data_IF_277537632303
#
_entry.id   IF_277537632303
#
_cell.length_a   1.000
_cell.length_b   1.000
_cell.length_c   1.000
_cell.angle_alpha   90.00
_cell.angle_beta   90.00
_cell.angle_gamma   90.00
#
_symmetry.space_group_name_H-M   'P 1'
#
loop_
_entity.id
_entity.type
_entity.pdbx_description
1 polymer ?
#
# COMPACT_ATOMS: atom_id res chain seq x y z
N UNK A 1 -25.04 92.82 52.79
CA UNK A 1 -24.64 92.50 51.76
C UNK A 1 -25.07 91.41 50.72
N UNK A 2 -25.96 91.48 49.64
CA UNK A 2 -25.67 90.07 49.07
C UNK A 2 -24.95 89.42 48.59
N UNK A 3 -24.50 88.26 48.69
CA UNK A 3 -23.13 87.56 48.07
C UNK A 3 -23.12 87.25 46.66
N UNK A 4 -22.48 87.62 45.90
CA UNK A 4 -21.79 87.04 44.73
C UNK A 4 -22.47 85.73 44.55
N UNK A 5 -23.42 84.71 43.91
CA UNK A 5 -23.42 83.83 43.40
C UNK A 5 -22.99 83.14 42.11
N UNK A 6 -21.18 82.84 42.46
CA UNK A 6 -20.54 81.87 41.94
C UNK A 6 -21.02 80.96 40.38
N UNK A 7 -20.84 81.75 39.23
CA UNK A 7 -21.89 81.22 37.81
C UNK A 7 -20.81 79.89 37.90
N UNK A 8 -21.14 78.71 38.54
CA UNK A 8 -20.41 77.32 38.09
C UNK A 8 -21.21 77.29 36.75
N UNK A 9 -20.32 77.22 35.97
CA UNK A 9 -20.77 76.54 34.66
C UNK A 9 -20.14 74.65 34.60
N UNK A 10 -20.81 74.12 34.66
CA UNK A 10 -20.70 72.45 34.76
C UNK A 10 -20.43 72.16 33.22
N UNK A 11 -20.80 72.82 32.03
CA UNK A 11 -21.01 72.43 30.40
C UNK A 11 -19.58 71.78 30.29
N UNK A 12 -18.65 72.34 30.09
CA UNK A 12 -17.04 71.51 29.55
C UNK A 12 -17.19 70.24 30.83
N UNK A 13 -17.36 70.06 32.62
CA UNK A 13 -17.64 68.92 32.58
C UNK A 13 -18.35 67.54 32.20
N UNK A 14 -19.27 68.01 31.75
CA UNK A 14 -20.45 67.08 31.14
C UNK A 14 -20.36 66.86 29.58
N UNK A 15 -19.44 68.07 28.93
CA UNK A 15 -19.05 67.72 27.58
C UNK A 15 -17.92 66.32 27.74
N UNK A 16 -16.59 66.67 28.89
CA UNK A 16 -15.90 65.71 29.26
C UNK A 16 -16.30 64.36 29.79
N UNK A 17 -17.43 64.23 30.40
CA UNK A 17 -18.07 63.17 30.85
C UNK A 17 -18.82 62.32 29.44
N UNK A 18 -19.44 63.31 28.78
CA UNK A 18 -19.91 62.50 27.68
C UNK A 18 -19.27 61.97 26.72
N UNK A 19 -18.23 62.41 26.44
CA UNK A 19 -16.97 62.01 25.21
C UNK A 19 -16.22 61.25 26.07
N UNK A 20 -16.17 61.16 27.09
CA UNK A 20 -15.30 60.09 27.88
C UNK A 20 -16.08 58.73 27.89
N UNK A 21 -17.30 58.74 28.08
CA UNK A 21 -18.52 57.36 28.13
C UNK A 21 -18.07 56.99 26.97
N UNK A 22 -18.75 58.22 25.76
CA UNK A 22 -18.99 57.18 24.14
C UNK A 22 -17.70 56.86 24.04
N UNK A 23 -16.42 57.20 24.33
CA UNK A 23 -15.12 56.48 23.81
C UNK A 23 -15.17 55.11 24.59
N UNK A 24 -15.26 55.08 25.83
CA UNK A 24 -15.63 53.31 26.28
C UNK A 24 -16.35 52.87 26.04
N UNK A 25 -17.49 52.84 26.10
CA UNK A 25 -18.48 52.47 25.29
C UNK A 25 -18.12 51.92 23.72
N UNK A 26 -17.66 52.57 22.94
CA UNK A 26 -17.28 52.61 21.47
C UNK A 26 -15.88 51.43 21.69
N UNK A 27 -15.15 51.48 22.45
CA UNK A 27 -13.85 50.36 23.08
C UNK A 27 -14.76 49.08 23.30
N UNK A 28 -15.50 49.01 24.22
CA UNK A 28 -16.23 47.83 25.08
C UNK A 28 -17.03 47.03 23.32
N UNK A 29 -17.70 48.19 22.82
CA UNK A 29 -17.84 47.46 22.21
C UNK A 29 -17.29 46.86 20.53
N UNK A 30 -16.41 47.72 20.59
CA UNK A 30 -15.60 46.70 19.31
C UNK A 30 -14.51 45.71 19.72
N UNK A 31 -14.33 45.57 21.25
CA UNK A 31 -13.86 44.73 21.73
C UNK A 31 -14.75 42.82 21.71
N UNK A 32 -16.43 43.64 22.47
CA UNK A 32 -17.48 42.28 21.98
C UNK A 32 -17.73 42.16 20.40
N UNK A 33 -17.27 42.95 19.81
CA UNK A 33 -17.71 42.59 18.22
C UNK A 33 -16.25 41.41 17.80
N UNK A 34 -15.12 41.75 18.40
CA UNK A 34 -14.05 41.15 17.35
C UNK A 34 -14.03 39.68 18.60
N UNK A 35 -14.61 39.63 19.71
CA UNK A 35 -14.65 38.45 20.29
C UNK A 35 -15.67 37.38 19.50
N UNK A 36 -17.01 38.30 19.14
CA UNK A 36 -18.11 37.46 18.41
C UNK A 36 -17.61 37.05 17.36
N UNK A 37 -16.99 37.93 16.36
CA UNK A 37 -16.03 37.82 15.04
C UNK A 37 -15.33 36.35 15.09
N UNK A 38 -14.20 36.14 16.38
CA UNK A 38 -13.34 35.49 16.44
C UNK A 38 -14.76 33.82 17.28
N UNK A 39 -15.58 34.17 17.38
CA UNK A 39 -16.54 33.27 18.08
C UNK A 39 -17.06 31.91 16.74
N UNK A 40 -17.61 33.11 16.00
CA UNK A 40 -18.56 32.89 14.29
C UNK A 40 -17.23 31.94 13.40
N UNK A 41 -16.39 32.68 13.37
CA UNK A 41 -15.01 32.04 12.66
C UNK A 41 -14.93 30.67 13.03
N UNK A 42 -14.75 30.75 14.69
CA UNK A 42 -14.46 29.41 15.17
C UNK A 42 -15.29 28.56 15.19
N UNK A 43 -16.38 29.08 14.62
CA UNK A 43 -17.89 27.92 14.98
C UNK A 43 -17.59 27.72 13.12
N UNK A 44 -17.69 28.23 12.34
CA UNK A 44 -17.24 27.83 10.69
C UNK A 44 -16.10 26.82 10.75
N UNK A 45 -15.31 27.16 11.45
CA UNK A 45 -13.98 25.92 10.96
C UNK A 45 -14.15 24.93 11.61
N UNK A 46 -15.17 24.93 12.76
CA UNK A 46 -15.91 23.54 12.99
C UNK A 46 -16.63 22.45 12.33
N UNK A 47 -17.48 23.86 11.51
CA UNK A 47 -18.57 23.29 10.91
C UNK A 47 -18.07 22.56 9.33
N UNK A 48 -17.08 23.16 8.98
CA UNK A 48 -16.28 22.77 7.37
C UNK A 48 -15.70 22.32 7.18
N UNK A 49 -14.64 21.80 8.46
CA UNK A 49 -13.53 21.53 8.75
C UNK A 49 -13.84 19.80 8.33
N UNK A 50 -14.17 18.68 9.21
CA UNK A 50 -14.64 17.61 8.85
C UNK A 50 -15.50 17.27 7.91
N UNK A 51 -16.46 17.55 7.08
CA UNK A 51 -17.12 17.34 5.79
C UNK A 51 -16.29 17.53 4.61
N UNK A 52 -15.03 18.57 4.40
CA UNK A 52 -14.21 18.79 3.95
C UNK A 52 -13.09 17.91 3.68
N UNK A 53 -12.60 17.59 4.80
CA UNK A 53 -11.84 16.21 4.71
C UNK A 53 -12.95 14.51 4.14
N UNK A 54 -14.02 14.69 4.65
CA UNK A 54 -14.73 13.52 3.70
C UNK A 54 -14.86 13.70 2.46
N UNK A 55 -15.01 14.79 2.10
CA UNK A 55 -15.37 15.10 0.39
C UNK A 55 -13.83 14.89 -0.38
N UNK A 56 -13.02 15.47 -0.13
CA UNK A 56 -11.31 15.25 -0.27
C UNK A 56 -11.22 14.05 -0.04
N UNK A 57 -11.14 13.27 0.87
CA UNK A 57 -11.29 11.77 1.05
C UNK A 57 -12.08 10.76 -0.02
N UNK A 58 -13.33 11.01 0.14
CA UNK A 58 -14.54 10.61 -1.17
C UNK A 58 -14.19 10.68 -2.64
N UNK A 59 -13.61 11.48 -3.05
CA UNK A 59 -13.02 11.84 -4.05
C UNK A 59 -13.70 11.16 -5.56
N UNK A 60 -14.32 12.68 -6.17
CA UNK A 60 -14.68 12.30 -7.55
C UNK A 60 -15.20 13.59 -8.31
N UNK A 61 -16.00 13.80 -9.32
CA UNK A 61 -15.76 15.19 -10.41
C UNK A 61 -16.95 15.76 -9.46
N UNK A 62 -17.84 15.44 -8.65
CA UNK A 62 -18.81 16.38 -7.76
C UNK A 62 -18.25 16.71 -6.60
N UNK A 63 -17.15 16.44 -5.85
CA UNK A 63 -16.47 16.76 -5.00
C UNK A 63 -16.62 18.53 -4.90
N UNK A 64 -16.02 19.18 -6.09
CA UNK A 64 -15.99 20.61 -6.02
C UNK A 64 -17.59 21.15 -6.03
N UNK A 65 -18.11 20.48 -6.47
CA UNK A 65 -19.84 20.82 -6.27
C UNK A 65 -20.01 21.07 -4.82
N UNK A 66 -20.06 19.49 -4.17
CA UNK A 66 -20.31 19.54 -3.14
C UNK A 66 -19.70 20.50 -2.54
N UNK A 67 -18.54 20.74 -2.17
CA UNK A 67 -17.60 21.86 -1.59
C UNK A 67 -18.16 23.01 -1.40
N UNK A 68 -18.75 23.46 -2.98
CA UNK A 68 -19.59 24.83 -2.88
C UNK A 68 -20.66 24.55 -2.29
N UNK A 69 -21.60 23.49 -2.64
CA UNK A 69 -22.72 23.64 -1.78
C UNK A 69 -22.87 23.88 0.08
N UNK A 70 -21.77 22.99 0.26
CA UNK A 70 -21.50 23.33 1.86
C UNK A 70 -20.67 24.34 2.20
N UNK A 71 -20.13 24.81 1.37
CA UNK A 71 -19.51 26.58 1.74
C UNK A 71 -20.34 27.22 1.83
N UNK A 72 -21.68 27.39 1.10
CA UNK A 72 -22.68 28.07 0.80
C UNK A 72 -23.71 28.25 1.85
N UNK A 73 -23.75 26.65 1.98
CA UNK A 73 -25.25 26.51 3.32
C UNK A 73 -24.47 26.90 4.85
N UNK A 74 -23.19 26.44 5.03
CA UNK A 74 -23.02 26.67 6.09
C UNK A 74 -22.39 28.54 6.51
N UNK A 75 -22.17 29.21 5.53
CA UNK A 75 -21.56 30.82 5.50
C UNK A 75 -22.80 31.35 5.38
N UNK A 76 -23.96 31.00 4.62
CA UNK A 76 -25.33 31.97 4.44
C UNK A 76 -25.62 32.00 5.84
N UNK A 77 -25.72 30.63 6.22
CA UNK A 77 -26.48 30.17 7.75
C UNK A 77 -25.63 30.84 8.96
N UNK A 78 -24.56 30.92 9.16
CA UNK A 78 -23.15 31.79 9.95
C UNK A 78 -23.63 33.09 9.77
N UNK A 79 -24.23 33.75 8.43
CA UNK A 79 -24.00 34.94 8.63
C UNK A 79 -25.12 35.65 8.98
N UNK A 80 -26.92 34.62 8.70
CA UNK A 80 -27.77 34.90 9.56
C UNK A 80 -27.95 35.09 10.82
N UNK A 81 -27.14 33.94 11.43
CA UNK A 81 -27.17 33.79 12.97
C UNK A 81 -26.06 35.18 13.31
N UNK A 82 -25.25 35.57 12.67
CA UNK A 82 -24.35 36.49 12.91
C UNK A 82 -24.75 37.75 12.66
N UNK A 83 -25.71 38.38 11.93
CA UNK A 83 -26.23 39.50 11.50
C UNK A 83 -27.69 39.22 13.37
N UNK A 84 -28.17 37.98 13.46
CA UNK A 84 -28.99 38.18 14.22
C UNK A 84 -28.47 38.46 15.65
N UNK A 85 -27.07 38.25 16.08
CA UNK A 85 -26.23 38.77 16.82
C UNK A 85 -25.66 39.93 17.27
N UNK A 86 -25.43 40.45 16.08
CA UNK A 86 -24.62 42.24 15.87
C UNK A 86 -25.79 43.13 15.87
N UNK A 87 -27.24 42.52 16.21
CA UNK A 87 -28.50 43.36 15.36
C UNK A 87 -28.13 44.44 17.13
N UNK A 88 -28.01 44.33 17.80
CA UNK A 88 -28.39 44.29 19.57
C UNK A 88 -27.05 45.83 19.66
N UNK A 89 -26.33 45.97 18.92
CA UNK A 89 -24.60 46.63 18.80
C UNK A 89 -24.92 48.30 18.27
N UNK A 90 -25.93 48.64 18.04
CA UNK A 90 -26.46 49.83 16.89
C UNK A 90 -25.55 50.43 16.28
N UNK A 91 -24.97 49.36 15.26
CA UNK A 91 -23.95 49.85 14.04
C UNK A 91 -24.71 50.35 12.72
N UNK A 92 -23.84 51.09 12.44
CA UNK A 92 -24.16 51.23 10.85
C UNK A 92 -24.12 49.84 9.72
N UNK A 93 -24.80 50.14 8.83
CA UNK A 93 -25.04 49.35 7.98
C UNK A 93 -23.45 48.58 7.10
N UNK A 94 -22.83 49.86 6.68
CA UNK A 94 -21.79 49.60 6.20
C UNK A 94 -20.65 49.00 7.00
N UNK A 95 -20.49 48.85 8.23
CA UNK A 95 -19.75 48.22 9.33
C UNK A 95 -20.50 46.19 9.00
N UNK A 96 -21.36 46.54 9.33
CA UNK A 96 -22.26 45.25 9.60
C UNK A 96 -21.92 44.74 7.94
N UNK A 97 -22.32 44.90 7.01
CA UNK A 97 -21.90 44.45 5.81
C UNK A 97 -20.73 44.26 5.35
N UNK A 98 -19.64 44.90 6.11
CA UNK A 98 -18.14 44.44 5.93
C UNK A 98 -17.72 43.68 6.72
N UNK A 99 -18.69 43.33 8.07
CA UNK A 99 -18.47 42.11 8.98
C UNK A 99 -18.61 40.64 8.39
N UNK A 100 -19.93 40.77 7.84
CA UNK A 100 -20.49 39.71 6.74
C UNK A 100 -19.74 39.56 5.57
N UNK A 101 -19.18 40.18 5.11
CA UNK A 101 -18.25 39.95 3.69
C UNK A 101 -16.71 39.49 4.36
N UNK A 102 -16.57 39.89 5.45
CA UNK A 102 -14.84 39.20 6.28
C UNK A 102 -15.29 38.03 6.42
N UNK A 103 -16.62 37.78 7.15
CA UNK A 103 -17.05 36.01 7.67
C UNK A 103 -17.15 34.98 6.32
N UNK A 104 -17.83 35.40 5.25
CA UNK A 104 -18.00 35.21 4.12
C UNK A 104 -16.37 34.81 3.46
N UNK A 105 -15.28 35.63 3.78
CA UNK A 105 -13.64 35.66 2.68
C UNK A 105 -13.78 34.81 4.14
N UNK A 106 -13.47 34.51 5.23
CA UNK A 106 -12.92 33.73 6.34
C UNK A 106 -13.17 32.14 5.86
N UNK A 107 -14.38 32.41 5.21
CA UNK A 107 -15.29 30.72 4.85
C UNK A 107 -14.60 29.94 3.54
N UNK A 108 -14.18 31.35 2.71
CA UNK A 108 -13.61 31.10 1.70
C UNK A 108 -11.71 30.64 1.71
N UNK A 109 -11.33 31.69 2.43
CA UNK A 109 -9.72 31.41 2.52
C UNK A 109 -9.78 30.13 3.63
N UNK A 110 -10.19 29.69 4.19
CA UNK A 110 -10.81 28.28 5.16
C UNK A 110 -10.53 26.94 4.13
N UNK A 111 -11.33 27.31 3.20
CA UNK A 111 -11.57 26.23 1.99
C UNK A 111 -10.49 26.12 1.43
N UNK A 112 -9.68 26.85 0.83
CA UNK A 112 -8.77 26.96 0.50
C UNK A 112 -7.40 26.75 1.25
N UNK A 113 -7.33 26.70 2.38
CA UNK A 113 -6.29 26.38 3.17
C UNK A 113 -6.69 24.70 3.49
N UNK A 114 -7.94 24.57 3.77
CA UNK A 114 -7.76 22.96 3.38
C UNK A 114 -7.73 22.07 3.06
N UNK A 115 -8.12 22.70 1.41
CA UNK A 115 -7.95 22.21 0.29
C UNK A 115 -6.47 22.05 0.07
N UNK A 116 -5.74 23.07 0.33
CA UNK A 116 -3.93 22.89 0.11
C UNK A 116 -3.13 21.83 1.22
N UNK A 117 -4.26 21.31 2.67
CA UNK A 117 -3.90 20.74 3.20
C UNK A 117 -4.24 19.35 2.92
N UNK A 118 -5.23 18.89 2.35
CA UNK A 118 -5.54 17.49 1.82
C UNK A 118 -5.20 17.45 0.09
N UNK A 119 -4.60 18.52 -0.54
CA UNK A 119 -3.71 18.58 -1.74
C UNK A 119 -2.44 17.68 -1.28
N UNK A 120 -1.81 18.13 -0.04
CA UNK A 120 -0.50 17.65 0.23
C UNK A 120 -0.62 15.99 0.73
N UNK A 121 -1.49 15.70 1.04
CA UNK A 121 -2.05 14.19 0.80
C UNK A 121 -2.21 13.15 -0.23
N UNK A 122 -2.54 13.65 -0.98
CA UNK A 122 -3.03 13.39 -2.62
C UNK A 122 -2.26 11.94 -2.75
N UNK A 123 -1.21 11.88 -2.94
CA UNK A 123 -0.52 10.34 -3.65
C UNK A 123 -0.76 9.33 -2.41
N UNK A 124 -1.14 9.32 -0.62
CA UNK A 124 -1.50 8.14 -0.18
C UNK A 124 -2.98 8.35 -0.86
N UNK A 125 -4.49 9.40 -0.94
CA UNK A 125 -5.29 8.66 -0.97
C UNK A 125 -5.13 8.15 -2.76
N UNK A 126 -4.50 9.02 -3.75
CA UNK A 126 -4.26 8.13 -4.97
C UNK A 126 -3.38 6.67 -5.26
N UNK A 127 -2.88 6.13 -3.91
CA UNK A 127 -2.57 5.08 -3.97
C UNK A 127 -3.49 4.07 -3.31
N UNK A 128 -4.42 4.96 -2.32
CA UNK A 128 -5.96 3.78 -1.32
C UNK A 128 -7.36 3.72 -2.58
N UNK A 129 -7.36 4.71 -3.26
CA UNK A 129 -8.12 4.88 -4.33
C UNK A 129 -7.43 3.77 -5.86
N UNK A 130 -6.38 3.68 -5.76
CA UNK A 130 -5.67 2.68 -6.53
C UNK A 130 -6.02 1.08 -6.35
N UNK A 131 -5.51 0.78 -5.18
CA UNK A 131 -6.04 -0.09 -4.56
C UNK A 131 -7.15 -0.68 -4.12
N UNK A 132 -8.31 0.16 -3.59
CA UNK A 132 -9.77 -0.11 -4.08
C UNK A 132 -10.30 -0.41 -5.60
N UNK A 133 -10.36 0.03 -6.29
CA UNK A 133 -10.67 -0.11 -7.89
C UNK A 133 -9.73 -1.37 -8.61
N UNK A 134 -8.42 -1.73 -8.20
CA UNK A 134 -7.22 -2.87 -8.38
C UNK A 134 -8.00 -3.62 -7.94
N UNK A 135 -7.46 -4.15 -6.60
CA UNK A 135 -7.93 -5.30 -5.78
C UNK A 135 -9.10 -5.84 -5.04
N UNK A 136 -10.10 -5.24 -5.49
CA UNK A 136 -11.66 -5.43 -5.43
C UNK A 136 -12.83 -5.52 -6.38
N UNK A 137 -13.52 -5.93 -6.62
CA UNK A 137 -14.45 -6.46 -7.75
C UNK A 137 -15.67 -4.60 -7.53
N UNK A 138 -16.80 -5.49 -8.18
CA UNK A 138 -17.90 -4.25 -8.13
C UNK A 138 -18.51 -4.43 -6.71
N UNK A 139 -18.45 -5.67 -6.33
CA UNK A 139 -19.15 -5.64 -5.11
C UNK A 139 -18.49 -5.56 -3.81
N UNK A 140 -17.56 -4.87 -4.06
CA UNK A 140 -16.37 -4.69 -3.21
C UNK A 140 -15.71 -5.69 -2.11
N UNK A 141 -15.70 -6.88 -2.89
CA UNK A 141 -14.56 -8.55 -2.42
C UNK A 141 -13.39 -8.40 -2.95
N UNK A 142 -12.13 -8.69 -2.16
CA UNK A 142 -11.43 -8.81 -3.01
C UNK A 142 -11.33 -9.82 -3.97
N UNK A 143 -10.41 -8.82 -5.21
CA UNK A 143 -10.37 -10.03 -6.17
C UNK A 143 -9.27 -10.88 -6.49
N UNK A 144 -9.63 -12.20 -6.49
CA UNK A 144 -8.78 -13.57 -7.19
C UNK A 144 -8.30 -13.24 -8.69
N UNK A 145 -7.34 -13.29 -8.75
CA UNK A 145 -6.65 -13.53 -10.21
C UNK A 145 -6.64 -15.10 -10.41
N UNK A 146 -7.96 -15.19 -11.02
CA UNK A 146 -8.31 -16.60 -11.61
C UNK A 146 -7.80 -16.52 -13.21
N UNK A 147 -7.62 -15.60 -14.03
CA UNK A 147 -6.78 -15.81 -15.62
C UNK A 147 -7.84 -15.88 -16.17
N UNK A 148 -9.12 -15.23 -16.14
CA UNK A 148 -9.64 -14.86 -16.88
C UNK A 148 -9.75 -12.97 -17.26
N UNK A 149 -9.37 -12.43 -15.97
CA UNK A 149 -9.44 -10.94 -16.12
C UNK A 149 -7.99 -9.98 -16.62
N UNK A 150 -8.17 -9.23 -17.34
CA UNK A 150 -7.27 -8.33 -18.19
C UNK A 150 -7.11 -7.66 -17.36
N UNK A 151 -5.73 -7.95 -16.53
CA UNK A 151 -5.00 -6.99 -15.44
C UNK A 151 -4.76 -6.02 -16.29
N UNK A 152 -4.04 -5.52 -17.26
CA UNK A 152 -3.87 -4.22 -18.23
C UNK A 152 -5.06 -3.65 -17.89
N UNK A 153 -6.11 -4.26 -18.23
CA UNK A 153 -7.74 -3.02 -18.40
C UNK A 153 -7.76 -2.75 -16.50
N UNK A 154 -7.97 -3.40 -16.49
CA UNK A 154 -8.31 -3.01 -14.66
C UNK A 154 -6.74 -1.99 -13.97
N UNK A 155 -5.55 -2.27 -14.52
CA UNK A 155 -4.71 -1.49 -14.60
C UNK A 155 -4.86 0.33 -14.74
N UNK A 156 -5.58 -0.17 -16.10
CA UNK A 156 -5.91 1.19 -16.87
C UNK A 156 -7.16 2.00 -16.17
N UNK A 157 -7.76 1.13 -15.84
CA UNK A 157 -9.24 2.12 -14.96
C UNK A 157 -9.08 1.98 -13.20
N UNK A 158 -7.95 2.06 -12.72
CA UNK A 158 -7.59 2.02 -11.54
C UNK A 158 -6.56 3.17 -11.44
N UNK A 159 -6.07 3.44 -12.43
CA UNK A 159 -5.05 4.49 -12.57
C UNK A 159 -5.78 5.61 -13.44
N UNK A 160 -6.86 5.37 -14.01
CA UNK A 160 -7.90 6.59 -14.40
C UNK A 160 -8.51 7.42 -13.15
N UNK A 161 -8.76 6.34 -12.48
CA UNK A 161 -9.58 6.81 -11.20
C UNK A 161 -8.65 7.44 -10.19
N UNK A 162 -7.34 7.45 -10.30
CA UNK A 162 -5.93 8.04 -9.53
C UNK A 162 -6.18 9.40 -10.29
N UNK A 163 -6.19 9.14 -11.55
CA UNK A 163 -5.81 10.50 -11.97
C UNK A 163 -6.96 11.55 -11.98
N UNK A 164 -8.25 11.37 -11.43
CA UNK A 164 -9.39 12.02 -11.39
C UNK A 164 -9.35 12.82 -10.57
N UNK A 165 -8.40 11.82 -9.26
CA UNK A 165 -8.38 12.20 -8.01
C UNK A 165 -6.84 13.46 -8.10
N UNK A 166 -5.65 13.42 -8.21
CA UNK A 166 -4.97 14.24 -9.04
C UNK A 166 -5.55 15.38 -9.68
N UNK A 167 -6.36 15.37 -10.86
CA UNK A 167 -7.01 16.74 -11.21
C UNK A 167 -7.89 17.60 -10.41
N UNK A 168 -8.76 16.45 -9.50
CA UNK A 168 -9.66 16.95 -8.35
C UNK A 168 -8.88 18.07 -7.43
N UNK A 169 -7.70 17.56 -7.04
CA UNK A 169 -6.79 18.44 -5.96
C UNK A 169 -6.23 19.07 -6.25
N UNK A 170 -5.74 19.03 -7.68
CA UNK A 170 -4.99 20.51 -8.47
C UNK A 170 -4.83 21.63 -8.61
N UNK A 171 -6.36 22.07 -8.25
CA UNK A 171 -7.05 23.80 -8.65
C UNK A 171 -8.24 23.84 -7.54
N UNK A 172 -8.37 24.82 -7.07
CA UNK A 172 -9.56 25.54 -6.82
C UNK A 172 -10.58 26.04 -7.42
N UNK A 173 -11.87 25.48 -7.20
CA UNK A 173 -12.79 24.90 -7.88
C UNK A 173 -14.27 25.86 -7.66
N UNK A 174 -13.89 26.81 -6.84
CA UNK A 174 -14.83 27.11 -6.09
C UNK A 174 -15.64 28.74 -6.89
N UNK A 175 -15.42 29.08 -7.82
CA UNK A 175 -16.20 30.27 -8.64
C UNK A 175 -17.07 29.47 -10.10
N UNK A 176 -16.81 28.07 -10.54
CA UNK A 176 -17.39 27.19 -11.14
C UNK A 176 -16.84 27.45 -12.91
N UNK A 177 -14.97 28.28 -12.45
CA UNK A 177 -15.05 28.53 -13.87
C UNK A 177 -14.61 27.61 -15.23
N UNK A 178 -14.62 26.68 -16.18
CA UNK A 178 -14.26 25.62 -16.30
C UNK A 178 -12.41 26.01 -16.72
N UNK A 179 -11.84 24.60 -16.63
CA UNK A 179 -10.55 24.28 -16.75
C UNK A 179 -9.97 23.16 -17.42
N UNK A 180 -8.26 23.28 -18.58
CA UNK A 180 -7.99 22.27 -18.71
C UNK A 180 -7.31 21.47 -17.96
N UNK A 181 -7.35 21.42 -16.90
CA UNK A 181 -6.21 20.58 -16.18
C UNK A 181 -6.45 19.26 -16.24
N UNK A 182 -7.82 18.84 -16.35
CA UNK A 182 -8.23 16.86 -16.42
C UNK A 182 -7.54 16.61 -17.33
N UNK A 183 -8.19 17.74 -18.79
CA UNK A 183 -7.91 17.15 -20.05
C UNK A 183 -6.09 17.15 -20.72
N UNK A 184 -5.06 18.00 -20.05
CA UNK A 184 -4.32 18.28 -19.61
C UNK A 184 -3.28 16.97 -19.18
N UNK A 185 -3.69 16.72 -18.15
CA UNK A 185 -3.25 15.47 -17.27
C UNK A 185 -3.54 14.17 -18.00
N UNK A 186 -4.83 13.66 -18.17
CA UNK A 186 -5.16 12.85 -18.55
C UNK A 186 -4.50 12.55 -20.40
N UNK A 187 -4.51 13.41 -21.32
CA UNK A 187 -3.76 13.66 -22.47
C UNK A 187 -1.92 12.93 -22.35
N UNK A 188 -1.66 13.75 -21.48
CA UNK A 188 0.10 13.47 -21.08
C UNK A 188 0.48 12.55 -20.21
N UNK A 189 -0.38 12.23 -19.42
CA UNK A 189 -0.24 11.33 -18.69
C UNK A 189 -0.80 9.88 -18.50
N UNK A 190 -1.82 9.83 -19.76
CA UNK A 190 -2.33 8.09 -20.30
C UNK A 190 -1.68 8.09 -21.20
N UNK A 191 -2.40 9.07 -22.22
CA UNK A 191 -2.26 8.39 -23.16
C UNK A 191 -0.56 8.15 -23.70
N UNK A 192 0.23 8.90 -23.59
CA UNK A 192 2.16 8.66 -23.81
C UNK A 192 2.02 7.41 -23.01
N UNK A 193 1.42 6.63 -22.03
CA UNK A 193 1.79 4.94 -21.57
C UNK A 193 1.58 4.32 -22.36
N UNK A 194 0.73 4.38 -23.67
CA UNK A 194 0.22 3.18 -24.63
C UNK A 194 1.76 3.22 -25.66
N UNK A 195 1.84 4.50 -26.61
CA UNK A 195 2.73 4.39 -27.38
C UNK A 195 4.33 4.43 -26.80
N UNK A 196 4.53 4.24 -26.00
CA UNK A 196 5.75 3.72 -25.60
C UNK A 196 5.93 2.52 -25.72
N UNK A 197 4.93 1.36 -25.97
CA UNK A 197 5.56 0.13 -26.68
C UNK A 197 5.41 0.55 -28.37
N UNK A 198 5.46 1.39 -28.58
CA UNK A 198 5.68 1.91 -30.30
C UNK A 198 6.98 2.85 -30.73
N UNK A 199 8.12 2.72 -31.51
CA UNK A 199 9.15 3.08 -32.04
C UNK A 199 8.75 4.17 -32.98
N UNK A 200 8.30 5.58 -32.11
CA UNK A 200 8.28 6.23 -33.84
C UNK A 200 8.66 7.58 -33.01
N UNK A 201 9.74 8.46 -33.05
CA UNK A 201 9.87 9.69 -32.77
C UNK A 201 8.90 10.27 -33.69
N UNK A 202 8.30 11.15 -33.18
CA UNK A 202 7.66 12.03 -34.21
C UNK A 202 7.85 13.39 -33.42
N UNK A 203 8.02 14.39 -34.37
CA UNK A 203 8.85 15.80 -33.96
C UNK A 203 8.20 16.94 -34.39
N UNK A 204 7.02 17.24 -33.30
CA UNK A 204 5.61 18.13 -33.42
C UNK A 204 6.70 18.56 -32.25
N UNK A 205 7.03 20.35 -32.50
CA UNK A 205 7.39 21.55 -31.26
C UNK A 205 6.08 21.78 -30.73
N UNK A 206 5.17 21.17 -29.68
CA UNK A 206 4.78 21.48 -28.40
C UNK A 206 5.59 21.48 -27.41
N UNK A 207 5.59 22.13 -26.88
CA UNK A 207 6.18 22.01 -25.62
C UNK A 207 5.50 21.21 -24.37
N UNK A 208 6.30 20.87 -23.35
CA UNK A 208 5.56 19.54 -22.65
C UNK A 208 4.57 20.19 -21.41
N UNK A 209 3.47 20.35 -21.82
CA UNK A 209 2.61 21.25 -20.82
C UNK A 209 2.68 21.08 -19.61
N UNK A 210 2.84 20.00 -19.25
CA UNK A 210 3.70 19.96 -17.60
C UNK A 210 4.74 20.04 -17.60
N UNK A 211 5.88 21.05 -18.07
CA UNK A 211 7.00 21.83 -17.44
C UNK A 211 6.46 22.66 -16.75
N UNK A 212 5.60 23.52 -17.23
CA UNK A 212 4.96 24.51 -16.60
C UNK A 212 4.94 24.29 -14.99
N UNK A 213 5.08 26.00 -14.38
CA UNK A 213 5.64 26.06 -13.24
C UNK A 213 3.32 26.62 -12.96
N UNK A 214 2.88 26.81 -14.08
CA UNK A 214 1.53 27.45 -13.56
C UNK A 214 0.25 26.66 -14.84
N UNK A 215 -0.96 26.33 -14.26
CA UNK A 215 -1.78 26.10 -15.07
C UNK A 215 -2.44 27.35 -16.34
N UNK A 216 -2.68 27.61 -17.54
CA UNK A 216 -2.89 27.95 -18.20
C UNK A 216 -4.44 29.13 -18.04
N UNK A 217 -5.02 28.38 -17.32
CA UNK A 217 -6.91 28.73 -17.06
C UNK A 217 -6.73 29.34 -15.68
N UNK A 218 -5.71 28.46 -14.23
CA UNK A 218 -6.12 28.91 -13.63
C UNK A 218 -5.11 29.68 -12.49
N UNK A 219 -5.53 31.05 -11.86
CA UNK A 219 -4.67 31.85 -11.04
C UNK A 219 -3.92 30.84 -10.14
N UNK A 220 -2.47 31.52 -9.89
CA UNK A 220 -1.80 31.38 -9.00
C UNK A 220 -2.20 30.89 -7.46
N UNK A 221 -2.93 31.95 -7.26
CA UNK A 221 -3.69 32.15 -6.25
C UNK A 221 -4.09 30.34 -5.48
N UNK A 222 -5.11 30.27 -6.69
CA UNK A 222 -6.17 28.69 -7.01
C UNK A 222 -5.40 27.50 -7.28
N UNK A 223 -3.93 27.75 -7.66
CA UNK A 223 -3.40 26.20 -8.02
C UNK A 223 -2.83 25.86 -6.49
N UNK A 224 -3.23 24.56 -6.28
CA UNK A 224 -2.86 23.28 -5.12
C UNK A 224 -1.74 22.64 -5.21
N UNK A 225 -1.44 22.16 -6.55
CA UNK A 225 -0.13 21.29 -7.06
C UNK A 225 -0.17 22.19 -8.57
N UNK A 226 1.13 22.23 -8.64
CA UNK A 226 1.56 22.81 -10.33
C UNK A 226 1.59 21.98 -10.84
N UNK A 227 1.40 21.72 -12.55
CA UNK A 227 1.63 20.69 -13.56
C UNK A 227 3.02 20.14 -13.52
N UNK A 228 4.03 20.18 -13.15
CA UNK A 228 5.74 19.90 -12.58
C UNK A 228 5.24 18.74 -11.64
N UNK A 229 4.23 19.36 -10.54
CA UNK A 229 4.11 18.50 -9.28
C UNK A 229 3.23 17.29 -9.78
N UNK A 230 2.28 17.67 -10.45
CA UNK A 230 1.58 16.59 -10.96
C UNK A 230 2.13 15.35 -11.67
N UNK A 231 3.23 16.00 -12.27
CA UNK A 231 3.93 14.86 -13.17
C UNK A 231 4.98 14.11 -12.66
N UNK A 232 5.61 14.68 -11.04
CA UNK A 232 6.34 13.79 -10.30
C UNK A 232 5.48 13.26 -9.69
N UNK A 233 4.69 13.07 -8.55
CA UNK A 233 3.50 12.72 -8.37
C UNK A 233 2.89 11.56 -8.63
N UNK A 234 2.62 11.43 -10.24
CA UNK A 234 2.42 10.56 -10.92
C UNK A 234 3.43 9.45 -12.00
N UNK A 235 4.48 9.73 -11.58
CA UNK A 235 6.07 8.75 -11.32
C UNK A 235 5.67 8.01 -10.47
N UNK A 236 6.20 9.04 -9.60
CA UNK A 236 6.33 7.97 -7.74
C UNK A 236 5.09 7.03 -7.56
N UNK A 237 3.81 7.50 -7.84
CA UNK A 237 2.67 6.65 -7.89
C UNK A 237 2.85 5.61 -8.64
N UNK A 238 3.38 5.93 -9.82
CA UNK A 238 3.48 4.43 -10.50
C UNK A 238 4.51 3.91 -10.09
N UNK A 239 5.76 4.01 -9.60
CA UNK A 239 6.81 3.39 -9.37
C UNK A 239 6.05 2.05 -7.98
N UNK A 240 5.14 3.33 -7.30
CA UNK A 240 4.96 2.42 -5.92
C UNK A 240 3.30 2.03 -6.15
N UNK A 241 2.80 1.38 -7.21
CA UNK A 241 1.84 0.97 -7.79
C UNK A 241 2.66 -0.56 -8.36
N UNK A 242 3.71 0.00 -9.00
CA UNK A 242 4.23 -1.07 -9.85
C UNK A 242 4.14 -2.20 -9.55
N UNK A 243 4.88 -2.44 -8.19
CA UNK A 243 5.06 -3.65 -7.32
C UNK A 243 3.69 -4.55 -7.34
N UNK A 244 2.59 -3.95 -7.13
CA UNK A 244 0.93 -4.76 -6.86
C UNK A 244 0.87 -5.01 -7.97
N UNK A 245 0.92 -4.29 -9.17
CA UNK A 245 0.62 -4.49 -10.58
C UNK A 245 1.45 -5.86 -11.02
N UNK A 246 2.53 -5.81 -10.98
CA UNK A 246 3.80 -7.22 -10.83
C UNK A 246 3.22 -7.92 -10.33
N UNK A 247 3.19 -8.37 -9.30
CA UNK A 247 2.28 -9.25 -8.19
C UNK A 247 0.93 -9.84 -8.73
N UNK A 248 0.21 -8.96 -9.28
CA UNK A 248 -1.36 -9.71 -10.15
C UNK A 248 -0.46 -10.15 -11.22
N UNK A 249 0.08 -10.07 -11.83
CA UNK A 249 0.46 -10.47 -13.53
C UNK A 249 1.12 -12.05 -12.98
N UNK A 250 2.06 -12.24 -12.15
CA UNK A 250 2.61 -13.15 -11.73
C UNK A 250 1.95 -14.59 -11.36
N UNK A 251 1.24 -13.59 -9.77
CA UNK A 251 0.09 -14.27 -9.44
C UNK A 251 -1.10 -15.16 -10.53
N UNK A 252 -1.27 -14.83 -11.94
CA UNK A 252 -1.98 -15.07 -12.70
C UNK A 252 -0.99 -15.98 -13.74
N UNK A 253 0.11 -15.46 -13.64
CA UNK A 253 0.87 -16.93 -14.38
C UNK A 253 0.97 -17.87 -13.58
N UNK A 254 1.19 -17.89 -12.34
CA UNK A 254 1.63 -19.04 -11.59
C UNK A 254 -0.12 -19.91 -11.27
N UNK A 255 -0.87 -19.33 -11.24
CA UNK A 255 -2.78 -19.51 -11.41
C UNK A 255 -2.73 -20.49 -12.57
N UNK A 256 -2.00 -20.08 -13.83
CA UNK A 256 -2.34 -20.51 -15.39
C UNK A 256 -1.33 -21.81 -15.53
N UNK A 257 0.07 -21.29 -15.05
CA UNK A 257 0.92 -22.45 -14.66
C UNK A 257 -0.20 -23.62 -13.95
N UNK A 258 -0.27 -23.38 -12.98
CA UNK A 258 -1.14 -24.81 -12.06
C UNK A 258 -2.05 -25.39 -12.21
N UNK A 259 -2.85 -24.78 -13.24
CA UNK A 259 -4.15 -24.86 -13.92
C UNK A 259 -3.45 -26.11 -15.49
N UNK A 260 -2.33 -25.76 -15.51
CA UNK A 260 -1.58 -26.60 -16.82
C UNK A 260 -0.90 -27.80 -16.42
N UNK A 261 -1.33 -28.00 -14.92
CA UNK A 261 -0.53 -29.54 -14.29
C UNK A 261 -1.31 -31.19 -14.96
N UNK A 262 -0.65 -30.93 -16.33
CA UNK A 262 -0.92 -32.58 -16.97
C UNK A 262 0.13 -33.50 -16.59
N UNK A 263 -0.48 -34.38 -15.87
CA UNK A 263 1.05 -35.30 -16.18
C UNK A 263 1.71 -35.34 -17.40
N UNK A 264 2.98 -35.48 -17.19
CA UNK A 264 3.47 -35.81 -18.92
C UNK A 264 3.66 -36.79 -19.57
N UNK A 265 2.74 -36.88 -20.71
CA UNK A 265 2.68 -37.48 -22.06
C UNK A 265 3.23 -39.35 -21.68
N UNK A 266 4.91 -38.93 -21.47
CA UNK A 266 4.90 -40.99 -20.65
C UNK A 266 4.23 -41.21 -19.30
N UNK A 267 3.90 -40.29 -18.56
CA UNK A 267 2.66 -40.46 -17.55
C UNK A 267 1.52 -40.91 -18.03
N UNK A 268 0.69 -40.01 -18.75
CA UNK A 268 -0.79 -40.33 -19.45
C UNK A 268 -0.56 -42.05 -20.34
N UNK A 269 0.41 -42.47 -20.85
CA UNK A 269 0.52 -43.55 -21.16
C UNK A 269 0.80 -44.49 -19.96
N UNK A 270 1.58 -44.39 -19.31
CA UNK A 270 2.01 -45.26 -18.29
C UNK A 270 0.54 -45.81 -17.31
N UNK A 271 -0.15 -44.70 -17.11
CA UNK A 271 -1.83 -44.78 -17.04
C UNK A 271 -2.58 -45.50 -17.58
N UNK A 272 -2.54 -45.28 -18.66
CA UNK A 272 -3.49 -45.93 -19.93
C UNK A 272 -3.28 -47.41 -19.79
N UNK A 273 -1.50 -47.72 -19.93
CA UNK A 273 -1.17 -49.46 -20.24
C UNK A 273 -1.38 -49.79 -18.44
N UNK A 274 -1.24 -49.20 -17.26
CA UNK A 274 -1.11 -50.20 -16.28
C UNK A 274 -2.44 -49.47 -15.58
N UNK A 275 -3.73 -49.23 -15.59
CA UNK A 275 -4.23 -48.78 -15.22
C UNK A 275 -4.15 -47.88 -13.97
N UNK A 276 -4.87 -46.86 -13.72
CA UNK A 276 -4.67 -45.93 -12.26
C UNK A 276 -4.36 -46.83 -11.26
N UNK A 277 -4.93 -47.44 -10.56
CA UNK A 277 -4.74 -48.15 -9.46
C UNK A 277 -3.43 -48.64 -9.25
N UNK A 278 -3.11 -49.49 -10.46
CA UNK A 278 -1.52 -50.06 -10.49
C UNK A 278 -0.46 -49.32 -10.51
N UNK A 279 -0.64 -48.17 -11.07
CA UNK A 279 0.15 -46.72 -11.39
C UNK A 279 0.25 -46.14 -9.97
N UNK A 280 -0.99 -45.82 -9.19
CA UNK A 280 -0.66 -45.65 -7.63
C UNK A 280 0.07 -46.60 -6.59
N UNK A 281 -0.24 -48.02 -7.28
CA UNK A 281 0.44 -48.72 -6.59
C UNK A 281 2.04 -48.66 -6.60
N UNK A 282 2.23 -48.96 -7.57
CA UNK A 282 4.28 -48.27 -8.24
C UNK A 282 4.77 -47.29 -7.48
N UNK A 283 3.85 -45.98 -7.48
CA UNK A 283 4.58 -44.72 -7.03
C UNK A 283 4.18 -44.68 -5.61
N UNK A 284 3.61 -45.27 -4.81
CA UNK A 284 3.19 -45.28 -3.05
C UNK A 284 4.45 -46.66 -2.80
N UNK A 285 4.52 -47.59 -3.33
CA UNK A 285 5.67 -48.54 -2.77
C UNK A 285 6.47 -48.24 -2.97
N UNK A 286 7.70 -47.81 -2.35
CA UNK A 286 9.41 -47.87 -2.99
C UNK A 286 10.21 -48.88 -3.40
N UNK A 287 9.57 -49.98 -2.61
CA UNK A 287 9.96 -51.37 -3.67
C UNK A 287 9.77 -52.05 -4.62
N UNK A 288 8.67 -51.75 -5.38
CA UNK A 288 8.51 -51.68 -6.96
C UNK A 288 9.12 -50.78 -7.76
N UNK A 289 9.48 -49.62 -7.06
CA UNK A 289 10.37 -48.69 -7.76
C UNK A 289 11.61 -49.16 -7.87
N UNK A 290 12.39 -49.63 -6.78
CA UNK A 290 13.88 -50.29 -6.57
C UNK A 290 13.66 -51.26 -7.89
N UNK A 291 13.02 -52.59 -7.50
CA UNK A 291 13.10 -53.66 -8.73
C UNK A 291 12.96 -52.97 -10.17
N UNK A 292 11.84 -51.79 -10.26
CA UNK A 292 11.93 -51.66 -11.50
C UNK A 292 13.27 -50.95 -11.98
N UNK A 293 13.99 -49.78 -11.36
CA UNK A 293 15.27 -49.61 -11.11
C UNK A 293 16.21 -50.43 -11.63
N UNK A 294 16.42 -51.81 -10.64
CA UNK A 294 17.44 -52.45 -10.69
C UNK A 294 17.72 -53.74 -12.07
N UNK A 295 15.87 -53.79 -12.51
CA UNK A 295 15.68 -54.23 -13.45
C UNK A 295 16.03 -53.93 -14.77
N UNK A 296 15.85 -52.26 -14.80
CA UNK A 296 16.49 -52.00 -15.91
C UNK A 296 17.72 -51.40 -16.02
N UNK A 297 18.70 -51.07 -15.14
CA UNK A 297 19.49 -51.33 -14.92
C UNK A 297 20.26 -52.62 -15.46
N UNK A 298 20.13 -53.63 -15.10
CA UNK A 298 19.95 -55.12 -15.34
C UNK A 298 20.11 -55.11 -16.69
N UNK A 299 19.20 -55.11 -17.64
CA UNK A 299 18.12 -55.26 -18.96
C UNK A 299 19.31 -53.73 -20.08
N UNK A 300 19.58 -52.63 -19.38
CA UNK A 300 20.34 -52.37 -19.79
C UNK A 300 22.27 -52.45 -19.69
N UNK A 301 22.30 -52.86 -19.00
CA UNK A 301 23.70 -53.70 -18.77
C UNK A 301 23.97 -54.90 -20.01
N UNK A 302 23.02 -55.72 -19.86
CA UNK A 302 22.53 -56.94 -20.82
C UNK A 302 22.52 -56.34 -22.13
N UNK A 303 22.10 -54.92 -22.42
CA UNK A 303 21.76 -54.56 -23.96
C UNK A 303 22.97 -53.96 -24.09
N UNK A 304 24.10 -53.45 -23.40
CA UNK A 304 25.36 -52.79 -23.83
C UNK A 304 26.35 -53.96 -23.80
N UNK A 305 26.58 -54.94 -23.21
CA UNK A 305 26.94 -56.28 -23.21
C UNK A 305 26.59 -57.40 -24.57
N UNK A 306 25.50 -57.20 -25.21
CA UNK A 306 24.91 -58.00 -25.99
C UNK A 306 25.37 -56.98 -27.68
N UNK A 307 25.75 -56.57 -27.53
CA UNK A 307 26.17 -55.59 -28.72
C UNK A 307 25.20 -56.05 -30.34
N UNK A 308 23.91 -56.02 -29.61
CA UNK A 308 22.50 -56.23 -30.68
C UNK A 308 22.86 -56.20 -32.01
N UNK A 309 23.55 -54.96 -33.02
CA UNK A 309 23.49 -54.70 -34.33
C UNK A 309 23.75 -56.24 -34.56
N UNK A 310 25.31 -56.54 -34.12
CA UNK A 310 26.44 -57.64 -34.94
C UNK A 310 25.41 -59.43 -34.79
N UNK A 311 24.73 -59.98 -33.56
CA UNK A 311 24.31 -60.92 -33.53
C UNK A 311 22.70 -61.39 -34.33
N UNK A 312 21.92 -60.06 -34.67
CA UNK A 312 20.80 -60.67 -35.35
C UNK A 312 21.12 -60.40 -36.77
N UNK A 313 22.16 -60.49 -37.76
CA UNK A 313 22.47 -60.91 -38.70
C UNK A 313 22.41 -62.27 -38.85
N UNK A 314 22.51 -62.92 -38.13
CA UNK A 314 22.28 -64.68 -37.98
C UNK A 314 21.16 -65.06 -37.72
N UNK A 315 19.55 -64.19 -38.01
CA UNK A 315 18.51 -64.91 -37.71
C UNK A 315 17.61 -65.08 -35.88
N UNK A 316 16.67 -64.73 -35.95
CA UNK A 316 16.11 -64.63 -34.45
C UNK A 316 16.26 -65.74 -33.49
N UNK A 317 16.14 -67.13 -34.60
CA UNK A 317 16.00 -68.55 -33.27
C UNK A 317 17.63 -68.53 -32.57
N UNK A 318 18.29 -68.07 -33.28
CA UNK A 318 19.65 -68.24 -32.87
C UNK A 318 19.97 -67.12 -32.01
N UNK A 319 19.95 -66.21 -31.91
CA UNK A 319 19.45 -65.05 -30.99
C UNK A 319 19.17 -65.55 -29.71
N UNK A 320 17.67 -66.21 -29.39
CA UNK A 320 17.04 -66.47 -28.25
C UNK A 320 17.86 -67.58 -27.56
N UNK A 321 18.56 -68.51 -28.28
CA UNK A 321 19.29 -69.98 -27.84
C UNK A 321 20.83 -68.90 -26.94
N UNK A 322 21.22 -68.37 -27.75
CA UNK A 322 22.50 -67.65 -27.50
C UNK A 322 22.31 -66.63 -26.59
N UNK A 323 20.81 -66.08 -25.99
CA UNK A 323 20.40 -65.50 -25.20
C UNK A 323 20.08 -65.96 -23.70
N UNK A 324 19.77 -67.28 -23.87
CA UNK A 324 19.47 -67.60 -22.66
C UNK A 324 20.91 -68.48 -21.92
N UNK A 325 21.28 -69.03 -22.68
CA UNK A 325 22.59 -69.56 -22.23
C UNK A 325 23.96 -69.03 -21.49
N UNK A 326 24.04 -67.45 -22.69
CA UNK A 326 24.99 -66.50 -21.56
C UNK A 326 23.83 -65.76 -20.52
N UNK A 327 22.72 -65.50 -20.37
CA UNK A 327 22.06 -64.89 -19.33
C UNK A 327 22.49 -65.26 -18.12
N UNK A 328 22.50 -66.42 -17.41
CA UNK A 328 22.88 -67.09 -15.91
C UNK A 328 24.25 -66.82 -15.83
N UNK A 329 25.54 -67.06 -16.76
CA UNK A 329 26.46 -66.68 -16.25
C UNK A 329 27.04 -65.49 -15.99
N UNK A 330 26.23 -64.61 -16.83
CA UNK A 330 26.54 -63.08 -16.60
C UNK A 330 26.01 -62.29 -15.51
N UNK A 331 24.47 -62.64 -14.83
CA UNK A 331 23.87 -62.96 -13.86
C UNK A 331 24.98 -63.23 -12.68
N UNK A 332 25.52 -64.33 -12.29
CA UNK A 332 26.03 -64.72 -11.62
C UNK A 332 27.26 -64.22 -11.45
N UNK A 333 28.23 -63.49 -12.34
CA UNK A 333 29.31 -62.90 -12.24
C UNK A 333 29.29 -61.23 -12.26
N UNK A 334 27.93 -60.62 -12.48
CA UNK A 334 27.05 -59.30 -11.54
C UNK A 334 27.26 -59.85 -9.96
N UNK A 335 26.51 -60.51 -9.81
CA UNK A 335 26.41 -60.54 -8.34
C UNK A 335 27.78 -61.21 -7.36
N UNK A 336 28.66 -61.86 -8.18
CA UNK A 336 29.94 -62.06 -7.25
C UNK A 336 30.31 -60.86 -7.31
N UNK A 337 30.33 -60.35 -8.34
CA UNK A 337 31.38 -58.91 -8.25
C UNK A 337 30.46 -57.88 -6.89
N UNK A 338 29.22 -57.97 -7.09
CA UNK A 338 28.45 -56.70 -6.34
C UNK A 338 29.06 -57.63 -4.45
N UNK A 339 28.98 -58.74 -4.60
CA UNK A 339 29.04 -59.50 -3.64
C UNK A 339 30.92 -59.54 -2.40
N UNK A 340 31.63 -59.20 -3.65
CA UNK A 340 32.92 -58.79 -3.71
C UNK A 340 33.47 -57.57 -2.95
N UNK A 341 32.62 -56.67 -3.99
CA UNK A 341 32.67 -55.00 -3.63
C UNK A 341 32.59 -54.60 -2.20
N UNK A 342 31.16 -55.46 -1.66
CA UNK A 342 30.73 -55.45 -0.36
C UNK A 342 32.03 -55.63 0.83
N UNK A 343 32.76 -56.02 0.32
CA UNK A 343 34.15 -57.21 1.25
C UNK A 343 35.59 -56.51 1.38
N UNK A 344 35.45 -55.82 0.59
CA UNK A 344 36.75 -54.79 -0.13
C UNK A 344 36.41 -53.64 0.89
N UNK A 345 37.12 -53.45 2.19
CA UNK A 345 37.69 -52.65 2.96
C UNK A 345 38.60 -53.27 3.78
N UNK A 346 39.95 -52.71 4.08
CA UNK A 346 40.49 -52.69 4.84
C UNK A 346 42.10 -53.67 4.49
N UNK A 347 43.16 -53.53 3.93
CA UNK A 347 44.18 -53.99 4.43
C UNK A 347 45.40 -53.29 4.46
N UNK A 348 45.72 -52.59 5.59
CA UNK A 348 47.20 -51.47 6.03
C UNK A 348 48.19 -52.08 6.11
N UNK A 349 49.89 -51.36 5.41
CA UNK A 349 50.69 -51.39 6.05
C UNK A 349 51.01 -51.09 7.81
N UNK A 350 51.87 -51.53 8.80
CA UNK A 350 52.36 -50.89 9.68
C UNK A 350 53.97 -51.54 10.04
N UNK A 351 55.04 -50.24 10.91
CA UNK A 351 56.23 -50.46 11.30
C UNK A 351 56.29 -49.68 12.30
N UNK A 352 57.05 -50.01 13.77
CA UNK A 352 57.41 -50.25 14.17
C UNK A 352 59.06 -50.90 15.04
N UNK A 353 59.53 -50.88 16.03
CA UNK A 353 59.41 -49.98 17.16
C UNK A 353 60.48 -48.76 17.29
N UNK A 354 60.60 -48.15 18.39
CA UNK A 354 61.21 -48.37 19.66
C UNK A 354 61.69 -47.64 21.11
N UNK A 355 60.78 -48.22 21.80
CA UNK A 355 61.32 -47.22 23.47
C UNK A 355 62.25 -45.97 23.72
N UNK A 356 62.21 -44.91 24.28
CA UNK A 356 62.03 -44.31 25.75
C UNK A 356 61.13 -43.55 26.54
N UNK A 357 61.69 -43.55 27.82
CA UNK A 357 60.65 -42.03 28.57
C UNK A 357 62.05 -40.92 28.81
N UNK A 358 61.57 -39.93 28.77
CA UNK A 358 61.59 -38.61 30.09
C UNK A 358 61.42 -37.42 29.89
N UNK A 359 60.56 -36.75 30.10
CA UNK A 359 60.31 -35.84 31.22
C UNK A 359 60.95 -34.15 30.71
N UNK A 360 60.15 -33.04 30.76
CA UNK A 360 60.69 -31.76 30.94
C UNK A 360 60.49 -30.65 29.84
N UNK A 361 59.60 -29.74 29.79
CA UNK A 361 59.85 -28.32 29.97
C UNK A 361 60.55 -27.48 28.44
N UNK A 362 60.26 -26.23 28.17
CA UNK A 362 59.28 -25.25 28.23
C UNK A 362 59.44 -24.56 27.15
N UNK A 363 58.54 -23.29 26.54
CA UNK A 363 58.47 -22.17 26.23
C UNK A 363 58.25 -22.07 24.50
N UNK A 364 57.33 -21.06 24.33
CA UNK A 364 56.98 -20.41 22.90
C UNK A 364 57.69 -18.93 23.26
N UNK A 365 57.57 -18.50 22.06
CA UNK A 365 56.60 -17.93 20.73
C UNK A 365 57.20 -17.57 19.14
N UNK A 366 56.18 -17.38 18.49
CA UNK A 366 54.96 -15.72 18.42
C UNK A 366 54.39 -16.19 16.94
N UNK A 367 52.98 -16.10 17.16
CA UNK A 367 51.99 -15.47 16.90
C UNK A 367 51.67 -14.98 15.26
N UNK A 368 50.95 -14.71 14.99
CA UNK A 368 49.53 -13.71 14.85
C UNK A 368 48.63 -14.19 14.61
N UNK A 369 47.30 -14.24 15.32
CA UNK A 369 45.93 -13.97 14.65
C UNK A 369 45.30 -13.72 13.09
N UNK A 370 44.18 -14.08 12.48
CA UNK A 370 42.79 -14.09 12.98
C UNK A 370 41.74 -14.80 12.57
N UNK A 371 40.70 -15.83 12.65
CA UNK A 371 39.51 -15.14 13.77
C UNK A 371 38.37 -14.39 13.63
N UNK A 372 37.11 -15.55 13.35
CA UNK A 372 35.79 -15.70 13.99
C UNK A 372 35.52 -16.37 13.90
N UNK A 373 33.99 -16.69 14.57
CA UNK A 373 33.72 -18.32 14.97
C UNK A 373 32.43 -18.29 14.14
N UNK A 374 31.90 -19.94 13.68
CA UNK A 374 30.19 -20.11 14.04
C UNK A 374 29.59 -20.30 14.78
N UNK A 375 28.12 -19.80 14.41
CA UNK A 375 26.95 -20.51 15.47
C UNK A 375 26.21 -21.50 14.86
N UNK A 376 25.48 -22.39 16.14
CA UNK A 376 24.81 -23.83 15.93
C UNK A 376 23.48 -23.19 15.81
N UNK A 377 22.80 -24.12 14.98
CA UNK A 377 21.50 -24.35 15.60
C UNK A 377 21.26 -25.36 15.63
N UNK A 378 20.59 -26.21 16.70
CA UNK A 378 20.04 -28.10 16.92
C UNK A 378 18.61 -27.24 17.04
N UNK A 379 17.79 -27.95 16.47
CA UNK A 379 16.35 -27.94 15.98
C UNK A 379 15.94 -28.96 17.48
N UNK A 380 14.66 -28.83 17.94
CA UNK A 380 13.77 -29.56 18.59
C UNK A 380 12.40 -29.04 18.05
N UNK A 381 11.49 -30.02 18.87
CA UNK A 381 10.03 -30.12 18.14
C UNK A 381 9.09 -29.66 18.97
N UNK A 382 8.44 -28.74 18.90
CA UNK A 382 6.97 -28.24 19.59
C UNK A 382 5.73 -27.56 18.69
N UNK A 383 4.46 -28.33 18.72
CA UNK A 383 3.42 -28.07 17.88
C UNK A 383 2.18 -27.88 19.18
N UNK A 384 1.49 -27.37 19.13
CA UNK A 384 0.75 -27.15 19.39
C UNK A 384 -0.29 -25.86 18.96
N UNK A 385 -1.77 -25.89 19.10
CA UNK A 385 -2.66 -24.99 18.54
C UNK A 385 -3.16 -23.89 19.51
N UNK A 386 -3.40 -22.45 19.01
CA UNK A 386 -4.72 -21.52 19.60
C UNK A 386 -4.88 -20.53 18.96
N UNK A 387 -6.08 -20.55 18.87
CA UNK A 387 -7.00 -19.18 18.43
C UNK A 387 -6.94 -18.18 19.10
N UNK A 388 -6.99 -16.98 19.26
CA UNK A 388 -7.30 -16.37 20.15
C UNK A 388 -9.06 -16.26 20.57
N UNK A 389 -9.08 -16.12 21.64
CA UNK A 389 -10.54 -15.70 22.11
C UNK A 389 -11.08 -14.35 22.27
N UNK A 390 -12.00 -14.08 22.05
CA UNK A 390 -12.52 -12.82 22.54
C UNK A 390 -12.48 -12.64 24.32
N UNK A 391 -12.36 -11.49 24.68
CA UNK A 391 -12.15 -11.12 26.17
C UNK A 391 -13.10 -9.38 26.22
N UNK A 392 -14.38 -9.86 26.47
CA UNK A 392 -15.29 -9.35 26.75
C UNK A 392 -15.74 -8.43 28.49
N UNK A 393 -15.78 -7.43 29.12
CA UNK A 393 -16.15 -6.98 30.06
C UNK A 393 -15.14 -7.23 30.94
N UNK A 394 -15.23 -6.06 32.27
CA UNK A 394 -16.02 -4.94 32.86
C UNK A 394 -15.83 -3.99 33.45
N UNK A 395 -15.98 -2.86 33.27
CA UNK A 395 -15.83 -1.17 33.52
C UNK A 395 -16.44 -1.60 35.15
N UNK A 396 -15.90 -1.12 35.74
CA UNK A 396 -16.25 -0.98 37.36
C UNK A 396 -16.74 0.57 37.52
N UNK A 397 -17.88 1.08 38.05
CA UNK A 397 -18.36 2.57 38.54
C UNK A 397 -17.97 2.46 39.74
N UNK A 398 -17.81 3.48 40.09
CA UNK A 398 -16.75 4.16 41.28
C UNK A 398 -17.07 5.41 41.60
N UNK A 399 -18.24 5.51 42.10
CA UNK A 399 -19.25 6.32 43.29
C UNK A 399 -18.44 7.21 43.94
N UNK A 400 -17.84 8.52 43.54
CA UNK A 400 -17.27 9.27 44.71
C UNK A 400 -18.44 10.16 45.02
N UNK A 401 -19.31 9.60 46.11
CA UNK A 401 -19.80 10.59 46.87
C UNK A 401 -18.81 11.60 48.03
N UNK A 402 -18.48 12.80 47.74
CA UNK A 402 -18.69 13.79 48.96
C UNK A 402 -19.64 14.84 49.05
N UNK A 403 -19.63 14.39 50.78
CA UNK A 403 -20.83 15.67 51.08
C UNK A 403 -20.23 16.75 51.62
N UNK A 404 -21.09 18.12 50.94
CA UNK A 404 -21.12 19.00 51.54
C UNK A 404 -22.25 19.30 51.33
N UNK A 405 -23.37 19.73 51.88
CA UNK A 405 -23.84 20.64 53.29
C UNK A 405 -24.27 21.43 52.78
N UNK A 406 -25.53 21.96 52.99
CA UNK A 406 -27.15 22.77 52.74
C UNK A 406 -27.48 23.01 54.04
N UNK A 407 -27.46 24.18 54.60
CA UNK A 407 -28.33 24.13 55.55
C UNK A 407 -29.30 25.53 55.52
N UNK A 408 -30.19 25.61 55.53
CA UNK A 408 -31.58 26.55 55.64
C UNK A 408 -32.48 26.29 57.07
N UNK A 409 -32.42 27.44 57.78
CA UNK A 409 -32.78 28.20 58.37
C UNK A 409 -32.44 28.99 59.95
N UNK A 410 -32.59 30.10 59.45
CA UNK A 410 -33.16 31.43 60.47
C UNK A 410 -33.01 32.84 59.09
#
# INVERSE_FOLDING_TARGET
>A
MPIQQANWDASKMREKLHRDIEAHASAVRGEKLSELQAEFEKRLSGALSEPLESLFEAGGPDTWVSVRSLLKRESDAAASDFFSAVAGFELDQETVDKMLHDLKEYARKLVERKSREEAGKVLIRMKDRFSTVFNHDKDSMPRVWTGKEDIRAITKVARCESLKLLSTMAAVRLDDRPDTVENVLFSTLMDRTDTISSQSRDVGVSGDPLASSTWEEVPPEKTLITPVQCKALWRQFKAETEYTVTQAISAQEAYKRGNNWLPPPWAIMAMIVLGFNEFMLLLRNPLYLLVLFVTYLLGKAIWVQTDIPGLFQNGILAGLIALSTRFFPAVVNILSRLAAEGHNREALPSQQPTSQSFRNQTWQPESVSSSVPDSSVSTETGSEYSSPQIMKRRVSHKEKRKSRDHGDAE
#
